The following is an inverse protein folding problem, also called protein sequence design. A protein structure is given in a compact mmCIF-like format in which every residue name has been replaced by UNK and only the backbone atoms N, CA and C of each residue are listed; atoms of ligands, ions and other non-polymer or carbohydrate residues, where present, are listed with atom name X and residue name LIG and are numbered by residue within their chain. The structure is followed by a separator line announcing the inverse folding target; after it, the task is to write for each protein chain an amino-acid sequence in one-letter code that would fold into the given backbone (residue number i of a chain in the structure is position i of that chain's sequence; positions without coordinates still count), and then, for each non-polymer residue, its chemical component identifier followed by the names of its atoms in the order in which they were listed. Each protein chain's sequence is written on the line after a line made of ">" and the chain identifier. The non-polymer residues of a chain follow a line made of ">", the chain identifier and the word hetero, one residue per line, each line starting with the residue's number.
data_IF_675537680530
#
_entry.id   IF_675537680530
#
_cell.length_a   1.000
_cell.length_b   1.000
_cell.length_c   1.000
_cell.angle_alpha   90.00
_cell.angle_beta   90.00
_cell.angle_gamma   90.00
#
_symmetry.space_group_name_H-M   'P 1'
#
loop_
_entity.id
_entity.type
_entity.pdbx_description
1 polymer ?
#
# COMPACT_ATOMS: atom_id res chain seq x y z
N UNK A 1 -42.10 35.20 75.03
CA UNK A 1 -43.69 34.79 75.55
C UNK A 1 -43.92 33.35 74.51
N UNK A 2 -43.93 32.70 75.67
CA UNK A 2 -44.14 30.79 75.50
C UNK A 2 -44.61 30.22 73.81
N UNK A 3 -43.70 29.30 74.29
CA UNK A 3 -44.36 27.98 74.63
C UNK A 3 -44.87 26.81 73.40
N UNK A 4 -44.68 26.03 73.75
CA UNK A 4 -45.44 24.84 72.47
C UNK A 4 -44.45 23.88 72.20
N UNK A 5 -44.69 22.70 73.25
CA UNK A 5 -43.89 21.25 72.97
C UNK A 5 -44.67 20.53 72.66
N UNK A 6 -44.62 19.35 71.78
CA UNK A 6 -45.09 18.06 71.72
C UNK A 6 -44.65 17.17 70.49
N UNK A 7 -44.49 15.88 70.23
CA UNK A 7 -44.23 14.76 70.94
C UNK A 7 -43.96 13.57 69.83
N UNK A 8 -43.25 13.25 69.65
CA UNK A 8 -43.14 11.75 69.58
C UNK A 8 -44.22 11.00 68.19
N UNK A 9 -43.33 10.23 67.36
CA UNK A 9 -44.02 9.66 66.53
C UNK A 9 -42.21 8.63 65.83
N UNK A 10 -42.68 7.71 66.38
CA UNK A 10 -41.62 6.59 66.82
C UNK A 10 -42.20 5.70 65.35
N UNK A 11 -42.04 5.20 64.11
CA UNK A 11 -42.11 4.42 63.22
C UNK A 11 -41.33 3.92 62.48
N UNK A 12 -41.03 2.57 62.57
CA UNK A 12 -40.28 1.14 62.11
C UNK A 12 -40.19 1.13 60.69
N UNK A 13 -39.58 1.34 60.35
CA UNK A 13 -39.44 1.27 58.62
C UNK A 13 -38.47 0.37 58.34
N UNK A 14 -39.01 -0.77 57.94
CA UNK A 14 -37.97 -2.05 57.66
C UNK A 14 -37.04 -1.83 56.35
N UNK A 15 -35.74 -2.45 56.71
CA UNK A 15 -35.07 -2.77 55.47
C UNK A 15 -35.41 -3.60 54.36
N UNK A 16 -35.91 -2.69 53.33
CA UNK A 16 -36.02 -3.94 51.81
C UNK A 16 -34.80 -3.66 50.92
N UNK A 17 -34.29 -4.36 51.23
CA UNK A 17 -32.76 -4.83 49.89
C UNK A 17 -33.29 -4.67 48.71
N UNK A 18 -33.05 -3.74 47.82
CA UNK A 18 -33.34 -3.62 46.30
C UNK A 18 -32.18 -4.44 45.95
N UNK A 19 -32.52 -5.46 45.51
CA UNK A 19 -32.14 -6.43 44.14
C UNK A 19 -32.12 -5.48 42.94
N UNK A 20 -30.91 -4.84 42.46
CA UNK A 20 -30.78 -4.46 41.07
C UNK A 20 -31.10 -5.07 39.89
N UNK A 21 -31.97 -5.41 39.02
CA UNK A 21 -32.18 -6.25 38.06
C UNK A 21 -31.55 -5.89 37.04
N UNK A 22 -30.32 -6.82 36.81
CA UNK A 22 -29.21 -6.25 35.90
C UNK A 22 -30.29 -6.41 34.29
N UNK A 23 -30.83 -4.90 33.78
CA UNK A 23 -31.28 -5.53 33.22
C UNK A 23 -30.88 -6.07 32.06
N UNK A 24 -30.52 -7.13 31.78
CA UNK A 24 -29.72 -7.74 30.29
C UNK A 24 -30.09 -7.48 28.98
N UNK A 25 -28.93 -6.34 28.38
CA UNK A 25 -29.09 -5.73 26.94
C UNK A 25 -29.82 -6.25 26.02
N UNK A 26 -30.60 -6.15 25.25
CA UNK A 26 -31.08 -6.83 24.08
C UNK A 26 -30.13 -7.87 23.36
N UNK A 27 -30.39 -9.12 23.42
CA UNK A 27 -29.13 -9.94 22.84
C UNK A 27 -29.63 -9.71 20.47
N UNK A 28 -29.97 -8.79 20.30
CA UNK A 28 -30.34 -7.80 19.14
C UNK A 28 -28.40 -7.30 18.55
N UNK A 29 -28.12 -6.53 19.83
CA UNK A 29 -27.17 -5.89 19.51
C UNK A 29 -25.92 -6.30 18.60
N UNK A 30 -25.78 -7.83 19.55
CA UNK A 30 -24.82 -8.34 19.13
C UNK A 30 -24.61 -9.15 18.07
N UNK A 31 -25.84 -9.59 17.07
CA UNK A 31 -25.66 -10.02 15.51
C UNK A 31 -25.66 -8.73 15.17
N UNK A 32 -26.13 -7.60 15.18
CA UNK A 32 -26.03 -6.70 14.04
C UNK A 32 -24.11 -5.95 14.02
N UNK A 33 -23.73 -6.19 15.56
CA UNK A 33 -22.11 -5.86 15.25
C UNK A 33 -21.39 -6.66 14.87
N UNK A 34 -21.77 -8.11 15.17
CA UNK A 34 -20.96 -9.40 14.31
C UNK A 34 -21.50 -9.33 12.38
N UNK A 35 -22.46 -8.96 12.06
CA UNK A 35 -22.49 -8.70 10.63
C UNK A 35 -22.11 -7.85 10.23
N UNK A 36 -21.56 -6.42 10.67
CA UNK A 36 -21.07 -5.49 10.48
C UNK A 36 -19.34 -5.73 10.44
N UNK A 37 -18.95 -6.58 11.40
CA UNK A 37 -17.64 -6.58 11.10
C UNK A 37 -17.45 -8.25 10.13
N UNK A 38 -18.35 -9.18 9.92
CA UNK A 38 -18.08 -10.19 8.88
C UNK A 38 -17.66 -8.97 7.30
N UNK A 39 -18.82 -8.42 7.32
CA UNK A 39 -19.40 -7.65 6.42
C UNK A 39 -17.75 -6.79 5.68
N UNK A 40 -17.33 -6.06 7.00
CA UNK A 40 -16.03 -5.18 7.18
C UNK A 40 -14.45 -6.50 6.38
N UNK A 41 -14.70 -7.83 6.81
CA UNK A 41 -13.78 -8.06 5.98
C UNK A 41 -13.82 -8.52 4.89
N UNK A 42 -15.01 -8.63 4.19
CA UNK A 42 -14.95 -8.80 2.78
C UNK A 42 -14.76 -7.83 1.40
N UNK A 43 -14.68 -6.53 2.66
CA UNK A 43 -14.17 -5.51 1.68
C UNK A 43 -12.24 -5.75 1.29
N UNK A 44 -12.07 -5.33 0.35
CA UNK A 44 -11.02 -5.12 -0.30
C UNK A 44 -9.57 -4.39 0.93
N UNK A 45 -8.59 -5.04 1.08
CA UNK A 45 -7.87 -4.12 1.58
C UNK A 45 -6.51 -4.09 0.62
N UNK A 46 -5.84 -2.89 0.68
CA UNK A 46 -4.97 -1.77 0.09
C UNK A 46 -3.57 -2.27 0.51
N UNK A 47 -2.87 -2.97 1.99
CA UNK A 47 -2.18 -2.80 2.60
C UNK A 47 -1.10 -4.02 2.27
N UNK A 48 -2.12 -5.41 1.74
CA UNK A 48 -1.35 -6.52 1.06
C UNK A 48 -1.13 -6.88 -0.18
N UNK A 49 -0.56 -6.94 -1.16
CA UNK A 49 -0.57 -7.76 -2.70
C UNK A 49 -0.22 -9.05 -2.38
N UNK A 50 -1.45 -10.34 -2.78
CA UNK A 50 -1.31 -11.38 -2.76
C UNK A 50 -1.11 -11.65 -4.39
N UNK A 51 0.43 -12.37 -4.23
CA UNK A 51 0.64 -13.18 -5.84
C UNK A 51 -0.06 -14.17 -6.21
N UNK A 52 -0.23 -14.06 -7.67
CA UNK A 52 -1.08 -15.21 -7.65
C UNK A 52 -0.18 -16.45 -8.04
N UNK A 53 -0.37 -18.16 -7.47
CA UNK A 53 -0.06 -19.23 -7.95
C UNK A 53 1.17 -19.03 -8.81
N UNK A 54 0.67 -18.71 -10.28
CA UNK A 54 1.27 -18.78 -11.80
C UNK A 54 2.82 -17.54 -11.85
N UNK A 55 2.27 -16.63 -11.25
CA UNK A 55 3.49 -15.33 -11.16
C UNK A 55 4.34 -15.40 -10.33
N UNK A 56 3.45 -15.73 -9.17
CA UNK A 56 5.07 -16.57 -7.41
C UNK A 56 6.24 -17.52 -8.94
N UNK A 57 5.55 -18.61 -9.33
CA UNK A 57 6.52 -19.63 -9.81
C UNK A 57 6.93 -19.06 -10.72
N UNK A 58 6.84 -18.18 -11.93
CA UNK A 58 7.66 -17.44 -13.08
C UNK A 58 8.42 -16.51 -12.68
N UNK A 59 8.49 -15.52 -11.30
CA UNK A 59 9.26 -15.08 -10.63
C UNK A 59 10.23 -15.98 -10.15
N UNK A 60 9.93 -16.91 -9.78
CA UNK A 60 11.02 -18.01 -8.56
C UNK A 60 12.30 -18.79 -9.93
N UNK A 61 11.01 -19.05 -11.54
CA UNK A 61 11.87 -19.63 -12.32
C UNK A 61 12.87 -18.78 -12.88
N UNK A 62 12.26 -17.31 -13.54
CA UNK A 62 13.17 -16.84 -14.17
C UNK A 62 14.15 -15.82 -13.00
N UNK A 63 13.81 -16.23 -11.91
CA UNK A 63 15.42 -15.80 -10.87
C UNK A 63 16.44 -16.67 -10.78
N UNK A 64 15.84 -17.80 -10.16
CA UNK A 64 16.52 -18.87 -10.95
C UNK A 64 17.59 -19.45 -11.70
N UNK A 65 16.97 -19.18 -12.91
CA UNK A 65 17.51 -19.21 -14.72
C UNK A 65 18.87 -18.01 -14.17
N UNK A 66 18.40 -17.03 -13.95
CA UNK A 66 19.52 -15.58 -13.68
C UNK A 66 20.53 -16.20 -12.73
N UNK A 67 20.32 -16.65 -11.89
CA UNK A 67 21.43 -17.12 -10.57
C UNK A 67 22.11 -18.06 -11.19
N UNK A 68 21.46 -19.15 -11.90
CA UNK A 68 22.28 -20.52 -12.69
C UNK A 68 22.98 -19.79 -13.47
N UNK A 69 22.72 -18.82 -14.37
CA UNK A 69 23.51 -18.39 -15.50
C UNK A 69 24.46 -17.47 -15.10
N UNK A 70 24.59 -16.88 -14.03
CA UNK A 70 25.69 -16.18 -13.49
C UNK A 70 26.50 -17.13 -12.84
N UNK A 71 26.43 -18.08 -12.27
CA UNK A 71 26.72 -19.09 -11.17
C UNK A 71 27.46 -19.80 -12.48
N UNK A 72 26.68 -20.36 -13.80
CA UNK A 72 27.61 -21.27 -14.43
C UNK A 72 28.71 -20.53 -15.41
N UNK A 73 28.50 -18.95 -15.70
CA UNK A 73 29.60 -17.81 -16.19
C UNK A 73 30.87 -18.03 -15.44
N UNK A 74 30.70 -18.06 -13.89
CA UNK A 74 31.92 -17.37 -13.43
C UNK A 74 32.67 -19.11 -12.59
N UNK A 75 31.84 -20.07 -12.65
CA UNK A 75 32.62 -21.50 -11.69
C UNK A 75 32.58 -22.38 -13.01
N UNK A 76 31.93 -22.39 -14.26
CA UNK A 76 31.60 -23.41 -15.80
C UNK A 76 31.38 -25.18 -14.57
N UNK A 77 30.96 -25.04 -13.61
CA UNK A 77 30.47 -26.16 -12.36
C UNK A 77 29.06 -26.12 -12.15
N UNK A 78 28.36 -27.32 -12.98
CA UNK A 78 26.96 -27.35 -12.56
C UNK A 78 26.34 -27.15 -11.33
N UNK A 79 27.02 -28.06 -10.04
CA UNK A 79 26.61 -28.20 -8.60
C UNK A 79 26.74 -26.28 -8.12
N UNK A 80 27.93 -26.16 -8.58
CA UNK A 80 27.99 -24.21 -7.86
C UNK A 80 27.03 -23.63 -8.04
N UNK A 81 26.59 -23.42 -9.63
CA UNK A 81 25.36 -23.11 -10.56
C UNK A 81 24.09 -23.35 -9.82
N UNK A 82 23.77 -24.61 -9.16
CA UNK A 82 22.41 -25.10 -9.07
C UNK A 82 22.17 -24.29 -7.27
N UNK A 83 23.68 -24.51 -6.62
CA UNK A 83 23.38 -23.58 -5.15
C UNK A 83 23.20 -22.55 -5.71
N UNK A 84 23.57 -21.00 -6.24
CA UNK A 84 23.47 -20.28 -6.44
C UNK A 84 21.94 -19.82 -7.26
N UNK A 85 21.34 -20.64 -7.73
CA UNK A 85 20.15 -20.62 -8.36
C UNK A 85 18.75 -20.21 -6.92
N UNK A 86 19.64 -20.84 -5.88
CA UNK A 86 18.30 -21.21 -4.95
C UNK A 86 18.57 -19.67 -4.10
N UNK A 87 19.09 -18.85 -4.64
CA UNK A 87 19.15 -17.17 -4.38
C UNK A 87 17.87 -16.77 -5.21
N UNK A 88 17.27 -17.48 -6.61
CA UNK A 88 16.20 -17.04 -6.93
C UNK A 88 14.49 -17.05 -6.14
N UNK A 89 14.90 -17.93 -4.89
CA UNK A 89 13.67 -18.13 -4.22
C UNK A 89 13.73 -16.68 -3.12
N UNK A 90 14.20 -15.21 -3.38
CA UNK A 90 14.57 -14.47 -2.61
C UNK A 90 13.39 -13.31 -3.52
N UNK A 91 13.68 -13.47 -4.93
CA UNK A 91 12.77 -12.92 -6.09
C UNK A 91 11.30 -12.22 -5.68
N UNK A 92 10.86 -12.97 -5.21
CA UNK A 92 9.09 -12.76 -5.40
C UNK A 92 8.97 -11.94 -4.18
N UNK A 93 9.58 -11.77 -3.10
CA UNK A 93 9.62 -11.22 -1.72
C UNK A 93 9.77 -9.65 -2.79
N UNK A 94 10.85 -9.04 -3.45
CA UNK A 94 11.19 -8.35 -4.05
C UNK A 94 9.92 -7.78 -5.14
N UNK A 95 9.99 -8.91 -5.97
CA UNK A 95 8.42 -8.22 -6.52
C UNK A 95 7.35 -8.18 -5.94
N UNK A 96 6.67 -8.52 -5.40
CA UNK A 96 5.43 -8.30 -4.22
C UNK A 96 5.45 -6.92 -3.81
N UNK A 97 7.02 -6.43 -3.18
CA UNK A 97 6.91 -4.95 -2.30
C UNK A 97 6.97 -3.75 -3.70
N UNK A 98 7.23 -4.16 -4.64
CA UNK A 98 7.28 -3.62 -6.32
C UNK A 98 5.98 -3.82 -6.84
N UNK A 99 5.32 -4.39 -6.31
CA UNK A 99 3.86 -4.41 -7.13
C UNK A 99 3.00 -3.53 -6.18
N UNK A 100 3.37 -3.61 -4.95
CA UNK A 100 2.64 -3.06 -4.11
C UNK A 100 2.17 -1.51 -4.12
N UNK A 101 3.39 -1.20 -4.29
CA UNK A 101 4.05 0.00 -4.62
C UNK A 101 3.70 0.87 -5.82
N UNK A 102 3.67 -0.07 -6.78
CA UNK A 102 3.02 0.96 -8.01
C UNK A 102 1.59 0.83 -7.80
N UNK A 103 0.83 -0.45 -7.37
CA UNK A 103 -0.45 -0.28 -6.50
C UNK A 103 -0.98 0.82 -5.99
N UNK A 104 -0.12 1.39 -5.05
CA UNK A 104 -0.52 2.83 -4.21
C UNK A 104 -0.31 3.60 -4.48
N UNK A 105 0.73 3.83 -5.88
CA UNK A 105 0.62 4.99 -6.26
C UNK A 105 -0.05 4.63 -8.14
N UNK A 106 -0.61 4.36 -8.26
CA UNK A 106 -1.88 4.31 -9.21
C UNK A 106 -2.97 4.87 -8.26
N UNK A 107 -3.37 4.03 -6.98
CA UNK A 107 -4.58 4.66 -6.32
C UNK A 107 -4.56 6.30 -6.07
N UNK A 108 -3.07 6.72 -5.60
CA UNK A 108 -2.69 8.15 -5.29
C UNK A 108 -3.16 8.61 -6.41
N UNK A 109 -2.87 8.43 -8.25
CA UNK A 109 -2.84 9.10 -8.72
C UNK A 109 -4.10 9.42 -9.02
N UNK A 110 -5.40 8.30 -9.25
CA UNK A 110 -6.59 8.31 -9.29
C UNK A 110 -7.24 8.88 -8.40
N UNK A 111 -6.81 8.87 -6.80
CA UNK A 111 -7.33 9.65 -5.94
C UNK A 111 -7.43 11.36 -6.68
N UNK A 112 -6.17 11.60 -6.81
CA UNK A 112 -6.16 13.24 -7.07
C UNK A 112 -6.84 13.16 -7.76
N UNK A 113 -7.43 12.81 -9.23
CA UNK A 113 -7.50 12.80 -10.27
C UNK A 113 -9.76 12.76 -9.81
N UNK A 114 -10.00 11.39 -8.47
CA UNK A 114 -11.47 11.71 -7.99
C UNK A 114 -11.69 13.11 -7.39
N UNK A 115 -10.64 13.68 -6.47
CA UNK A 115 -10.90 14.83 -5.87
C UNK A 115 -10.93 16.12 -6.89
N UNK A 116 -10.47 15.86 -7.50
CA UNK A 116 -10.15 17.28 -8.54
C UNK A 116 -12.02 17.21 -9.47
N UNK A 117 -12.49 15.68 -10.03
CA UNK A 117 -13.77 15.47 -10.41
C UNK A 117 -15.26 15.87 -9.46
N UNK A 118 -15.02 15.71 -7.32
CA UNK A 118 -15.66 15.85 -6.99
C UNK A 118 -15.57 17.69 -6.50
N UNK A 119 -14.48 17.97 -6.26
CA UNK A 119 -13.90 19.55 -6.71
C UNK A 119 -15.10 20.62 -7.39
N UNK A 120 -14.79 20.33 -8.62
CA UNK A 120 -16.04 20.75 -9.74
C UNK A 120 -17.26 20.87 -9.98
N UNK A 121 -17.70 19.36 -9.27
CA UNK A 121 -18.60 18.82 -9.09
C UNK A 121 -19.56 19.90 -8.19
N UNK A 122 -18.96 19.81 -6.90
CA UNK A 122 -19.33 20.69 -5.90
C UNK A 122 -19.40 22.32 -6.07
N UNK A 123 -18.28 23.31 -6.86
CA UNK A 123 -17.96 24.19 -7.72
C UNK A 123 -19.35 24.64 -7.95
N UNK A 124 -19.43 23.70 -8.93
CA UNK A 124 -20.91 23.97 -10.00
C UNK A 124 -22.45 23.49 -9.07
N UNK A 125 -22.13 23.83 -7.64
CA UNK A 125 -23.06 23.70 -6.72
C UNK A 125 -23.90 22.08 -6.25
N UNK A 126 -23.62 21.05 -7.01
CA UNK A 126 -23.93 20.16 -7.11
C UNK A 126 -23.60 19.65 -5.23
N UNK A 127 -24.38 18.21 -5.19
CA UNK A 127 -24.30 18.01 -3.83
C UNK A 127 -22.93 16.84 -3.40
N UNK A 128 -22.43 16.67 -2.36
CA UNK A 128 -21.19 16.26 -2.02
C UNK A 128 -21.64 14.47 -2.72
N UNK A 129 -22.81 14.09 -2.69
CA UNK A 129 -22.77 12.81 -3.23
C UNK A 129 -22.83 12.60 -4.35
N UNK A 130 -23.18 14.15 -5.70
CA UNK A 130 -23.60 13.42 -7.01
C UNK A 130 -22.13 13.90 -7.40
N UNK A 131 -21.56 14.47 -6.52
CA UNK A 131 -20.00 14.97 -6.71
C UNK A 131 -18.65 13.62 -6.82
N UNK A 132 -19.61 12.78 -5.77
CA UNK A 132 -18.64 11.28 -6.09
C UNK A 132 -19.34 10.33 -6.80
N UNK A 133 -20.55 10.75 -7.40
CA UNK A 133 -20.82 9.83 -8.71
C UNK A 133 -20.34 10.32 -9.77
N UNK A 134 -20.07 11.69 -9.85
CA UNK A 134 -19.24 12.31 -11.02
C UNK A 134 -18.38 11.47 -11.43
N UNK A 135 -17.10 11.34 -10.00
CA UNK A 135 -16.03 11.45 -10.10
C UNK A 135 -15.93 9.87 -10.58
N UNK A 136 -16.55 8.95 -10.06
CA UNK A 136 -17.05 7.76 -10.70
C UNK A 136 -17.08 7.35 -11.71
N UNK A 137 -17.66 8.28 -12.69
CA UNK A 137 -18.06 8.27 -14.34
C UNK A 137 -16.86 9.03 -14.90
N UNK A 138 -16.40 9.92 -14.43
CA UNK A 138 -15.14 10.09 -15.11
C UNK A 138 -13.88 9.17 -15.00
N UNK A 139 -13.47 8.80 -13.63
CA UNK A 139 -12.64 7.87 -13.57
C UNK A 139 -12.70 6.66 -14.27
N UNK A 140 -13.87 6.52 -14.98
CA UNK A 140 -14.48 5.25 -15.98
C UNK A 140 -13.86 5.71 -17.40
N UNK A 141 -14.18 7.20 -17.45
CA UNK A 141 -13.71 7.20 -19.06
C UNK A 141 -12.55 7.67 -19.04
N UNK A 142 -11.69 7.93 -17.97
CA UNK A 142 -10.22 7.84 -18.23
C UNK A 142 -9.79 6.91 -18.66
N UNK A 143 -10.16 5.72 -17.90
CA UNK A 143 -9.37 3.83 -18.07
C UNK A 143 -10.67 3.00 -17.83
N UNK A 144 -11.00 2.65 -18.98
CA UNK A 144 -12.24 2.06 -19.37
C UNK A 144 -11.54 0.82 -18.88
N UNK A 145 -10.90 0.37 -19.26
CA UNK A 145 -10.42 -1.37 -19.38
C UNK A 145 -9.53 -1.88 -17.88
N UNK A 146 -9.07 -0.72 -16.87
CA UNK A 146 -8.27 -1.07 -15.67
C UNK A 146 -9.31 -1.28 -14.47
N UNK A 147 -9.40 -2.32 -13.84
CA UNK A 147 -9.90 -2.60 -12.68
C UNK A 147 -9.26 -1.68 -11.61
N UNK A 148 -10.02 -0.40 -11.38
CA UNK A 148 -9.63 0.45 -10.91
C UNK A 148 -9.80 0.66 -9.73
N UNK A 149 -8.92 0.27 -8.36
CA UNK A 149 -9.20 -0.18 -7.15
C UNK A 149 -10.20 1.06 -6.55
N UNK A 150 -9.96 2.56 -6.98
CA UNK A 150 -10.52 3.42 -6.39
C UNK A 150 -12.02 3.62 -6.75
N UNK A 151 -12.50 3.28 -8.14
CA UNK A 151 -13.83 2.91 -8.48
C UNK A 151 -14.51 2.11 -7.45
N UNK A 152 -13.72 0.58 -7.51
CA UNK A 152 -14.59 0.19 -6.50
C UNK A 152 -14.91 0.38 -5.25
N UNK A 153 -13.85 1.32 -4.51
CA UNK A 153 -14.01 2.79 -2.98
C UNK A 153 -14.90 3.20 -3.38
N UNK A 154 -14.66 4.00 -3.92
CA UNK A 154 -16.01 5.28 -4.26
C UNK A 154 -17.11 4.56 -4.30
N UNK A 155 -17.51 3.43 -5.23
CA UNK A 155 -18.41 2.66 -5.20
C UNK A 155 -19.40 1.84 -3.98
N UNK A 156 -18.55 1.77 -3.03
CA UNK A 156 -18.72 1.17 -1.71
C UNK A 156 -19.47 2.32 -1.23
N UNK A 157 -18.46 3.41 -1.05
CA UNK A 157 -18.41 5.10 -0.31
C UNK A 157 -20.05 5.37 -0.78
N UNK A 158 -20.46 5.37 -2.52
CA UNK A 158 -21.82 5.66 -2.95
C UNK A 158 -23.08 4.64 -2.18
N UNK A 159 -23.04 3.77 -2.41
CA UNK A 159 -23.50 2.50 -1.85
C UNK A 159 -24.08 2.82 -0.33
N UNK A 160 -22.95 3.02 0.61
CA UNK A 160 -23.07 3.35 1.98
C UNK A 160 -23.74 4.62 2.21
N UNK A 161 -23.48 5.73 1.63
CA UNK A 161 -24.44 6.82 1.97
C UNK A 161 -26.03 6.42 1.58
N UNK A 162 -26.05 5.77 0.25
CA UNK A 162 -27.15 5.17 -0.32
C UNK A 162 -28.13 4.43 0.98
N UNK A 163 -27.67 3.93 1.99
CA UNK A 163 -28.02 3.17 2.93
C UNK A 163 -28.22 3.99 4.32
N UNK A 164 -27.70 5.20 3.69
CA UNK A 164 -27.95 6.14 5.07
C UNK A 164 -26.96 6.52 5.69
N UNK A 165 -25.53 5.82 5.50
CA UNK A 165 -24.73 6.02 6.48
C UNK A 165 -23.47 6.88 6.06
N UNK A 166 -23.14 7.84 7.30
CA UNK A 166 -22.62 8.86 6.61
C UNK A 166 -21.17 8.92 6.25
N UNK A 167 -21.15 10.13 5.19
CA UNK A 167 -20.28 9.99 4.72
C UNK A 167 -18.62 9.67 5.09
N UNK A 168 -18.56 10.53 6.21
CA UNK A 168 -17.04 10.67 7.54
C UNK A 168 -16.34 9.34 7.13
N UNK A 169 -17.77 8.32 8.07
CA UNK A 169 -17.36 6.80 8.42
C UNK A 169 -17.24 5.65 7.68
N UNK A 170 -17.92 6.53 6.09
CA UNK A 170 -17.40 5.52 5.20
C UNK A 170 -15.59 5.87 4.69
N UNK A 171 -15.13 7.22 4.65
CA UNK A 171 -14.26 7.42 4.45
C UNK A 171 -13.14 7.11 5.25
N UNK A 172 -13.64 6.99 6.69
CA UNK A 172 -12.62 6.69 7.10
C UNK A 172 -11.91 5.43 7.70
N UNK A 173 -13.27 4.36 7.08
CA UNK A 173 -13.01 3.07 6.94
C UNK A 173 -12.04 2.46 5.82
N UNK A 174 -12.68 3.50 4.50
CA UNK A 174 -11.29 3.45 3.03
C UNK A 174 -10.16 4.02 3.86
N UNK A 175 -9.80 5.36 5.02
CA UNK A 175 -8.33 5.04 4.97
C UNK A 175 -7.81 4.39 5.60
N UNK A 176 -8.70 3.85 6.93
CA UNK A 176 -8.01 2.74 8.01
C UNK A 176 -7.45 1.73 7.20
N UNK A 177 -8.05 1.11 5.72
CA UNK A 177 -7.94 -0.14 4.50
C UNK A 177 -6.95 0.41 3.66
N UNK A 178 -6.91 1.36 3.53
CA UNK A 178 -5.88 2.20 2.26
C UNK A 178 -4.29 2.08 2.57
N UNK A 179 -4.32 2.44 4.23
CA UNK A 179 -3.15 2.59 4.67
C UNK A 179 -2.02 3.75 4.12
N UNK A 180 -2.76 4.57 3.46
CA UNK A 180 -2.14 5.69 2.84
C UNK A 180 -2.55 7.18 3.57
N UNK A 181 -1.18 7.70 3.35
CA UNK A 181 -1.39 8.97 4.26
C UNK A 181 -2.04 10.17 3.87
N UNK A 182 -2.25 10.08 2.07
CA UNK A 182 -3.11 11.46 1.85
C UNK A 182 -4.12 10.88 1.81
N UNK A 183 -4.66 10.33 1.56
CA UNK A 183 -5.85 9.71 2.14
C UNK A 183 -6.83 9.64 2.91
N UNK A 184 -5.72 9.34 4.22
CA UNK A 184 -6.00 9.14 5.96
C UNK A 184 -6.01 10.91 6.33
N UNK A 185 -5.03 12.02 5.68
CA UNK A 185 -5.59 13.15 6.06
C UNK A 185 -6.79 13.67 5.34
N UNK A 186 -7.02 13.29 4.09
CA UNK A 186 -7.91 13.95 3.54
C UNK A 186 -9.38 13.26 4.44
N UNK A 187 -9.36 12.29 4.66
CA UNK A 187 -10.26 11.93 5.79
C UNK A 187 -10.56 12.61 7.02
N UNK A 188 -9.63 12.73 7.59
CA UNK A 188 -9.69 13.88 8.89
C UNK A 188 -10.13 15.13 8.57
N UNK A 189 -9.45 15.49 7.71
CA UNK A 189 -9.81 16.98 7.60
C UNK A 189 -10.95 17.44 6.81
N UNK A 190 -11.39 16.48 6.03
CA UNK A 190 -12.99 16.28 5.40
C UNK A 190 -14.21 16.00 6.48
N UNK A 191 -13.86 14.84 7.61
CA UNK A 191 -14.45 14.81 9.12
C UNK A 191 -14.39 16.00 9.47
N UNK A 192 -13.48 16.87 9.90
CA UNK A 192 -13.25 18.07 10.85
C UNK A 192 -13.99 18.83 10.11
N UNK A 193 -13.78 19.38 9.07
CA UNK A 193 -14.79 20.43 8.26
C UNK A 193 -16.26 20.52 7.89
N UNK A 194 -16.87 18.92 8.14
CA UNK A 194 -18.26 18.87 7.73
C UNK A 194 -18.67 18.77 9.38
N UNK A 195 -17.69 18.60 10.31
CA UNK A 195 -18.49 18.88 11.30
C UNK A 195 -18.69 20.10 11.99
N UNK A 196 -17.48 21.18 11.26
CA UNK A 196 -17.35 22.58 12.39
C UNK A 196 -18.27 23.79 10.96
N UNK A 197 -19.01 23.05 10.01
CA UNK A 197 -19.82 23.50 9.15
C UNK A 197 -18.88 24.66 8.16
N UNK A 198 -17.57 24.40 7.98
CA UNK A 198 -16.34 25.00 6.74
C UNK A 198 -16.84 24.49 5.46
N UNK A 199 -15.92 25.16 4.44
CA UNK A 199 -15.89 25.03 3.51
C UNK A 199 -15.28 23.85 2.69
N UNK A 200 -16.03 23.01 2.23
CA UNK A 200 -15.59 20.94 1.77
C UNK A 200 -14.90 21.36 0.75
N UNK A 201 -15.62 22.60 -0.22
CA UNK A 201 -14.97 22.75 -1.69
C UNK A 201 -13.59 23.06 -1.83
N UNK A 202 -13.35 23.86 -0.70
CA UNK A 202 -11.91 24.63 -0.46
C UNK A 202 -11.07 23.38 -0.16
N UNK A 203 -11.38 23.02 1.17
CA UNK A 203 -11.01 21.53 1.43
C UNK A 203 -10.37 20.37 0.25
N UNK A 204 -11.48 20.25 -0.30
CA UNK A 204 -11.44 18.29 -0.85
C UNK A 204 -10.01 19.70 -2.39
N UNK A 205 -10.66 21.08 -3.00
CA UNK A 205 -9.74 21.61 -4.02
C UNK A 205 -8.31 21.85 -3.22
N UNK A 206 -7.91 22.14 -2.10
CA UNK A 206 -6.82 22.08 -1.65
C UNK A 206 -5.77 20.84 -1.43
N UNK A 207 -7.03 19.89 -0.99
CA UNK A 207 -6.16 18.11 -0.88
C UNK A 207 -5.45 17.92 -2.27
N UNK A 208 -6.56 18.04 -3.35
CA UNK A 208 -6.21 17.26 -4.89
C UNK A 208 -5.17 18.75 -5.31
N UNK A 209 -5.15 19.93 -4.97
CA UNK A 209 -3.32 20.42 -5.77
C UNK A 209 -2.55 19.95 -4.62
N UNK A 210 -2.54 19.58 -3.24
CA UNK A 210 -1.20 19.14 -2.83
C UNK A 210 -0.83 18.02 -3.00
N UNK A 211 -1.89 16.86 -3.66
CA UNK A 211 -1.36 15.95 -3.99
C UNK A 211 -0.98 15.89 -5.02
N UNK A 212 -1.21 16.54 -5.82
CA UNK A 212 -0.99 16.96 -7.24
C UNK A 212 0.43 17.63 -7.15
N UNK A 213 0.95 18.34 -6.91
CA UNK A 213 2.02 18.90 -6.13
C UNK A 213 3.38 17.95 -5.67
N UNK A 214 2.98 16.84 -5.06
CA UNK A 214 3.43 15.78 -4.31
C UNK A 214 3.91 14.94 -5.72
N UNK A 215 2.90 14.50 -6.72
CA UNK A 215 2.90 13.60 -7.00
C UNK A 215 3.83 14.22 -8.75
N UNK A 216 3.91 15.57 -9.08
CA UNK A 216 4.83 16.14 -9.99
C UNK A 216 5.67 16.24 -9.26
N UNK A 217 6.34 16.70 -7.85
CA UNK A 217 7.85 16.61 -7.62
C UNK A 217 7.96 14.54 -7.67
N UNK A 218 7.30 13.99 -7.28
CA UNK A 218 7.67 12.63 -7.46
C UNK A 218 8.15 12.14 -9.07
N UNK A 219 7.59 12.80 -9.71
CA UNK A 219 7.90 12.49 -11.08
C UNK A 219 9.09 12.98 -11.71
N UNK A 220 8.83 14.21 -10.66
CA UNK A 220 10.57 14.53 -11.47
C UNK A 220 11.93 14.28 -10.87
N UNK A 221 11.84 13.59 -9.36
CA UNK A 221 12.41 13.45 -9.00
C UNK A 221 12.85 12.02 -9.47
N UNK A 222 11.92 11.26 -10.27
CA UNK A 222 11.69 9.31 -10.61
C UNK A 222 12.65 9.55 -12.05
N UNK A 223 12.60 10.70 -12.38
CA UNK A 223 13.27 10.88 -13.73
C UNK A 223 14.74 11.12 -13.43
N UNK A 224 15.11 11.82 -12.83
CA UNK A 224 16.28 12.66 -12.52
C UNK A 224 17.40 11.39 -11.68
N UNK A 225 16.51 10.64 -10.78
CA UNK A 225 16.96 9.25 -10.39
C UNK A 225 16.90 8.31 -12.10
N UNK A 226 15.82 7.81 -12.39
CA UNK A 226 16.11 6.98 -13.58
C UNK A 226 17.22 6.96 -14.32
N UNK A 227 17.77 8.49 -14.93
CA UNK A 227 18.86 8.14 -15.27
C UNK A 227 20.65 7.86 -14.89
N UNK A 228 20.22 8.15 -13.46
CA UNK A 228 21.62 7.76 -12.58
C UNK A 228 21.34 6.13 -12.09
N UNK A 229 20.04 5.25 -12.10
CA UNK A 229 20.26 3.73 -12.14
C UNK A 229 20.59 3.43 -13.44
N UNK A 230 20.05 3.67 -14.57
CA UNK A 230 20.54 3.35 -15.87
C UNK A 230 21.94 3.47 -16.16
N UNK A 231 22.56 4.56 -15.52
CA UNK A 231 24.53 4.50 -15.76
C UNK A 231 25.12 3.28 -14.54
N UNK A 232 24.44 3.39 -13.51
CA UNK A 232 24.83 2.30 -12.66
C UNK A 232 24.49 0.75 -12.88
N UNK A 233 23.33 0.37 -13.89
CA UNK A 233 23.52 -0.56 -14.03
C UNK A 233 24.45 -0.77 -15.22
N UNK A 234 24.34 -0.01 -16.30
CA UNK A 234 25.07 -0.69 -17.18
C UNK A 234 26.51 -0.52 -16.88
N UNK A 235 27.35 0.72 -15.73
CA UNK A 235 28.71 0.18 -14.75
C UNK A 235 28.82 -1.30 -14.28
N UNK A 236 27.39 -1.77 -14.09
CA UNK A 236 27.18 -3.32 -13.24
C UNK A 236 27.39 -4.31 -14.16
N UNK A 237 26.60 -3.86 -15.16
CA UNK A 237 26.23 -5.11 -16.61
C UNK A 237 28.10 -5.43 -17.37
N UNK A 238 28.93 -4.40 -17.46
CA UNK A 238 30.17 -4.33 -17.80
C UNK A 238 31.32 -5.47 -17.71
N UNK A 239 31.58 -5.75 -16.52
CA UNK A 239 32.08 -6.67 -16.07
C UNK A 239 31.56 -7.89 -16.67
N UNK A 240 30.43 -8.18 -16.28
CA UNK A 240 29.46 -9.70 -16.72
C UNK A 240 29.61 -9.64 -17.89
N UNK A 241 29.59 -8.39 -18.70
CA UNK A 241 29.94 -8.62 -20.52
C UNK A 241 31.08 -8.95 -21.06
N UNK A 242 31.94 -8.40 -20.42
CA UNK A 242 33.55 -8.68 -20.65
C UNK A 242 34.05 -10.19 -20.02
N UNK A 243 33.24 -10.79 -19.00
CA UNK A 243 33.27 -12.29 -18.78
C UNK A 243 32.87 -13.08 -20.26
N UNK A 244 31.38 -12.82 -20.28
CA UNK A 244 31.02 -13.19 -21.56
C UNK A 244 31.66 -13.38 -22.85
N UNK A 245 31.87 -12.15 -23.08
CA UNK A 245 32.92 -11.91 -24.13
C UNK A 245 34.06 -12.78 -24.65
N UNK A 246 35.32 -12.50 -23.36
CA UNK A 246 36.41 -13.39 -22.99
C UNK A 246 35.84 -14.93 -22.99
N UNK A 247 34.79 -15.58 -22.58
CA UNK A 247 34.67 -17.14 -22.53
C UNK A 247 33.97 -16.98 -24.35
N UNK A 248 33.64 -16.56 -24.99
CA UNK A 248 33.25 -16.96 -26.18
C UNK A 248 34.27 -17.01 -27.34
N UNK A 249 35.05 -15.59 -26.92
CA UNK A 249 36.30 -15.55 -27.85
C UNK A 249 37.83 -16.33 -27.79
N UNK A 250 38.03 -16.30 -26.53
CA UNK A 250 39.42 -17.09 -25.81
C UNK A 250 39.00 -18.12 -24.37
N UNK A 251 38.51 -19.01 -24.72
CA UNK A 251 38.40 -19.96 -23.92
C UNK A 251 39.28 -20.57 -23.12
N UNK A 252 40.70 -20.67 -24.04
CA UNK A 252 41.89 -21.71 -23.35
C UNK A 252 42.43 -20.42 -22.24
N UNK A 253 41.81 -18.93 -22.58
CA UNK A 253 42.48 -17.61 -21.51
C UNK A 253 41.47 -17.72 -20.60
N UNK A 254 40.74 -18.58 -20.28
CA UNK A 254 39.91 -18.16 -19.21
C UNK A 254 40.39 -19.85 -18.34
N UNK A 255 40.90 -20.92 -18.65
CA UNK A 255 41.03 -22.38 -17.90
C UNK A 255 41.66 -21.89 -16.53
N UNK A 256 42.63 -21.03 -16.32
CA UNK A 256 43.29 -20.73 -14.87
C UNK A 256 42.29 -20.46 -14.13
N UNK A 257 41.26 -19.70 -14.43
CA UNK A 257 39.88 -19.35 -13.66
C UNK A 257 39.38 -20.01 -13.17
N UNK A 258 39.09 -21.42 -13.52
CA UNK A 258 38.23 -22.40 -13.27
C UNK A 258 38.83 -23.71 -12.64
N UNK A 259 40.58 -23.39 -12.51
CA UNK A 259 41.12 -23.95 -11.60
C UNK A 259 41.50 -23.25 -10.05
N UNK A 260 42.08 -24.19 -8.88
CA UNK A 260 42.24 -23.54 -7.89
C UNK A 260 41.92 -22.25 -7.38
N UNK A 261 43.36 -21.57 -7.08
CA UNK A 261 43.37 -20.32 -6.44
C UNK A 261 42.23 -19.02 -7.61
N UNK A 262 42.09 -19.46 -8.92
CA UNK A 262 41.42 -18.97 -9.77
C UNK A 262 39.70 -18.75 -8.91
N UNK A 263 39.19 -19.76 -8.92
CA UNK A 263 37.96 -20.25 -8.28
C UNK A 263 37.58 -19.63 -7.00
N UNK A 264 38.64 -19.41 -6.09
CA UNK A 264 38.92 -18.10 -4.90
C UNK A 264 39.14 -16.76 -5.18
N UNK A 265 39.46 -16.27 -6.60
CA UNK A 265 39.37 -14.61 -6.70
C UNK A 265 38.39 -14.49 -7.26
N UNK A 266 37.78 -15.52 -8.29
CA UNK A 266 36.49 -15.49 -8.98
C UNK A 266 35.18 -15.48 -8.04
N UNK A 267 35.21 -15.94 -6.63
CA UNK A 267 34.38 -15.96 -5.61
C UNK A 267 34.44 -15.03 -4.90
N UNK A 268 35.60 -14.21 -4.25
CA UNK A 268 35.75 -12.89 -4.12
C UNK A 268 35.18 -11.85 -4.79
N UNK A 269 35.63 -11.73 -6.49
CA UNK A 269 34.96 -10.87 -7.78
C UNK A 269 33.05 -11.27 -7.45
N UNK A 270 32.60 -12.03 -7.29
CA UNK A 270 31.84 -12.29 -7.34
C UNK A 270 30.77 -12.09 -6.42
N UNK A 271 31.54 -11.93 -4.55
CA UNK A 271 31.15 -11.26 -3.43
C UNK A 271 30.93 -10.00 -3.31
N UNK A 272 32.34 -9.69 -4.39
CA UNK A 272 32.12 -7.82 -4.75
C UNK A 272 30.92 -7.23 -5.47
N UNK A 273 31.17 -7.91 -6.55
CA UNK A 273 30.04 -7.11 -7.32
C UNK A 273 28.91 -7.36 -6.60
N UNK A 274 28.30 -8.00 -6.15
CA UNK A 274 27.34 -8.64 -5.41
C UNK A 274 26.77 -7.51 -4.08
N UNK A 275 28.03 -6.98 -3.32
CA UNK A 275 28.35 -6.29 -2.36
C UNK A 275 27.86 -4.80 -3.14
N UNK A 276 28.60 -4.58 -4.08
CA UNK A 276 28.26 -3.17 -4.90
C UNK A 276 26.89 -3.26 -5.22
N UNK A 277 25.81 -4.02 -5.88
CA UNK A 277 24.66 -4.00 -6.15
C UNK A 277 23.47 -4.23 -5.28
N UNK A 278 23.92 -4.49 -3.96
CA UNK A 278 23.33 -4.33 -2.66
C UNK A 278 23.13 -2.95 -2.27
N UNK A 279 24.60 -2.67 -2.06
CA UNK A 279 24.55 -0.62 -1.94
C UNK A 279 24.57 0.48 -2.78
N UNK A 280 24.31 0.03 -4.41
CA UNK A 280 23.67 1.05 -5.24
C UNK A 280 22.08 0.36 -5.17
N UNK A 281 21.47 -0.66 -4.91
CA UNK A 281 20.15 -0.75 -4.65
C UNK A 281 19.60 0.50 -3.40
N UNK A 282 20.32 -0.20 -1.99
CA UNK A 282 20.21 0.66 -1.10
C UNK A 282 20.38 1.84 -1.21
N UNK A 283 21.10 3.09 -2.03
CA UNK A 283 21.16 3.95 -1.92
C UNK A 283 20.42 5.22 -2.85
N UNK A 284 19.49 3.66 -4.10
CA UNK A 284 18.70 4.50 -4.60
C UNK A 284 17.63 3.99 -4.56
N UNK A 285 16.85 3.50 -2.99
CA UNK A 285 15.66 3.20 -2.59
C UNK A 285 15.48 4.81 -1.66
N UNK A 286 15.36 5.45 -2.33
CA UNK A 286 14.87 6.58 -1.67
C UNK A 286 13.40 6.95 -1.33
N UNK A 287 13.35 6.68 -0.02
CA UNK A 287 12.10 6.80 0.02
C UNK A 287 11.42 8.32 0.11
N UNK A 288 10.63 8.71 -0.45
CA UNK A 288 9.93 9.95 -1.17
C UNK A 288 8.84 10.19 -0.32
#
# INVERSE_FOLDING_TARGET
>A
MKTGQTALGRSKFGSQQGQGTFREMPKGSRGSQKASQDRRKQLPDYSVYVLSGLQRILCVTAGAVFFFGIGFLFYHQWIIALFLSAGGLLVPRFWRKYMLQRRRAALNLHFKQALYSISSSLSAGRSVENGFREAIQDLRMLDPEAENDLITELSIICARMEYGEPIEDALQDFSRRACMEDITNFADVFTTCKRTGGDLVEVIRRTSTIIGEKLDIQQEIAVLVAQKKFESKALLAAPIMMLVFMNMTSGDYMKPMFSGAGMIISTFALFGLAGCLLWIIKIMDIKI
#
